data_IF_296685305935
#
_entry.id   IF_296685305935
#
_cell.length_a   1.000
_cell.length_b   1.000
_cell.length_c   1.000
_cell.angle_alpha   90.00
_cell.angle_beta   90.00
_cell.angle_gamma   90.00
#
_symmetry.space_group_name_H-M   'P 1'
#
loop_
_entity.id
_entity.type
_entity.pdbx_description
1 polymer ?
#
# COMPACT_ATOMS: atom_id res chain seq x y z
N UNK A 1 -40.76 -28.70 -1.36
CA UNK A 1 -40.41 -27.37 -0.55
C UNK A 1 -39.33 -27.11 -1.00
N UNK A 2 -38.33 -26.80 -1.96
CA UNK A 2 -36.76 -26.30 -1.52
C UNK A 2 -36.11 -25.66 -0.42
N UNK A 3 -35.67 -26.74 0.34
CA UNK A 3 -34.93 -25.65 1.60
C UNK A 3 -33.89 -25.29 1.14
N UNK A 4 -33.81 -23.64 1.26
CA UNK A 4 -32.92 -22.76 1.22
C UNK A 4 -31.71 -23.03 2.35
N UNK A 5 -30.53 -22.82 1.88
CA UNK A 5 -29.28 -22.73 2.65
C UNK A 5 -29.46 -21.11 2.99
N UNK A 6 -29.46 -20.77 4.95
CA UNK A 6 -29.34 -19.38 5.13
C UNK A 6 -27.52 -19.48 5.01
N UNK A 7 -27.17 -18.37 4.84
CA UNK A 7 -26.00 -17.46 5.09
C UNK A 7 -26.36 -17.19 6.84
N UNK A 8 -25.21 -17.77 7.96
CA UNK A 8 -24.85 -17.26 8.95
C UNK A 8 -23.96 -16.06 9.12
N UNK A 9 -23.81 -14.68 9.15
CA UNK A 9 -22.77 -13.95 9.64
C UNK A 9 -21.84 -14.60 10.67
N UNK A 10 -20.44 -14.37 10.35
CA UNK A 10 -19.32 -14.41 11.29
C UNK A 10 -19.57 -12.87 12.12
N UNK A 11 -19.32 -13.35 13.47
CA UNK A 11 -19.10 -12.55 14.92
C UNK A 11 -18.36 -11.88 14.78
N UNK A 12 -16.97 -12.26 14.36
CA UNK A 12 -15.96 -10.95 13.66
C UNK A 12 -15.64 -11.34 12.36
N UNK A 13 -15.48 -10.14 11.93
CA UNK A 13 -14.81 -9.95 10.38
C UNK A 13 -13.16 -9.81 10.85
N UNK A 14 -12.42 -10.71 10.52
CA UNK A 14 -10.91 -10.49 10.53
C UNK A 14 -10.92 -9.38 9.28
N UNK A 15 -11.18 -8.20 10.16
CA UNK A 15 -10.53 -7.07 9.57
C UNK A 15 -8.98 -6.70 9.23
N UNK A 16 -8.44 -7.26 8.34
CA UNK A 16 -6.65 -7.60 8.01
C UNK A 16 -6.15 -6.14 8.67
N UNK A 17 -4.75 -6.48 9.71
CA UNK A 17 -4.69 -5.55 10.89
C UNK A 17 -4.44 -3.94 9.86
N UNK A 18 -4.80 -2.96 10.32
CA UNK A 18 -4.46 -1.61 9.89
C UNK A 18 -3.31 -1.66 9.76
N UNK A 19 -2.14 -2.13 9.50
CA UNK A 19 -0.70 -1.91 9.70
C UNK A 19 0.00 -2.67 9.09
N UNK A 20 -0.69 -3.91 8.26
CA UNK A 20 -0.10 -4.68 7.45
C UNK A 20 1.00 -4.22 6.41
N UNK A 21 0.12 -3.21 5.73
CA UNK A 21 0.63 -2.21 4.58
C UNK A 21 2.10 -1.79 5.08
N UNK A 22 1.75 -1.23 5.77
CA UNK A 22 2.92 0.03 6.12
C UNK A 22 4.44 -1.23 6.50
N UNK A 23 4.08 -2.04 7.59
CA UNK A 23 5.11 -3.59 7.11
C UNK A 23 5.67 -3.83 6.09
N UNK A 24 4.27 -4.18 5.08
CA UNK A 24 5.52 -4.58 3.84
C UNK A 24 6.09 -4.04 3.11
N UNK A 25 5.62 -2.56 3.05
CA UNK A 25 5.83 -1.77 2.29
C UNK A 25 7.87 -1.17 2.87
N UNK A 26 7.81 -0.80 4.08
CA UNK A 26 9.03 -1.08 4.77
C UNK A 26 9.92 -1.88 4.62
N UNK A 27 9.34 -3.08 4.79
CA UNK A 27 10.66 -4.11 4.72
C UNK A 27 11.21 -4.68 3.18
N UNK A 28 9.92 -3.90 2.30
CA UNK A 28 10.18 -3.96 0.43
C UNK A 28 11.11 -2.70 0.27
N UNK A 29 10.86 -1.72 0.58
CA UNK A 29 12.18 -0.73 0.79
C UNK A 29 13.42 -1.41 1.39
N UNK A 30 13.46 -1.83 2.48
CA UNK A 30 14.82 -2.23 3.21
C UNK A 30 14.97 -3.70 2.22
N UNK A 31 14.47 -4.24 1.78
CA UNK A 31 14.64 -5.20 1.18
C UNK A 31 15.11 -5.43 -0.74
N UNK A 32 15.33 -3.84 -1.40
CA UNK A 32 15.20 -3.65 -2.17
C UNK A 32 13.97 -4.38 -3.29
N UNK A 33 12.62 -4.84 -3.14
CA UNK A 33 11.72 -5.48 -4.03
C UNK A 33 10.62 -4.43 -3.11
N UNK A 34 10.53 -3.42 -3.86
CA UNK A 34 9.15 -2.67 -3.59
C UNK A 34 8.57 -2.50 -5.03
N UNK A 35 9.27 -2.49 -6.02
CA UNK A 35 8.79 -2.77 -7.08
C UNK A 35 7.86 -4.25 -7.37
N UNK A 36 8.22 -5.22 -6.94
CA UNK A 36 7.42 -6.47 -7.08
C UNK A 36 6.28 -6.29 -6.00
N UNK A 37 6.13 -5.64 -4.77
CA UNK A 37 4.66 -5.51 -3.85
C UNK A 37 4.08 -4.82 -4.84
N UNK A 38 4.58 -3.92 -6.17
CA UNK A 38 3.32 -3.06 -6.52
C UNK A 38 2.94 -3.97 -7.83
N UNK A 39 3.67 -4.17 -8.77
CA UNK A 39 3.92 -5.11 -10.33
C UNK A 39 3.96 -6.73 -10.10
N UNK A 40 4.01 -6.84 -8.88
CA UNK A 40 4.07 -8.57 -9.03
C UNK A 40 2.83 -9.68 -8.57
N UNK A 41 1.47 -8.90 -9.55
CA UNK A 41 -0.13 -9.37 -9.61
C UNK A 41 -0.41 -8.29 -10.06
N UNK A 42 -1.06 -9.06 -11.33
CA UNK A 42 -2.00 -8.53 -12.53
C UNK A 42 -3.34 -7.49 -10.90
N UNK A 43 -3.22 -7.48 -9.88
CA UNK A 43 -3.20 -6.40 -8.75
C UNK A 43 -3.64 -5.14 -9.30
N UNK A 44 -3.47 -4.83 -10.44
CA UNK A 44 -3.86 -3.04 -11.11
C UNK A 44 -5.44 -2.77 -10.82
N UNK A 45 -6.28 -3.88 -10.51
CA UNK A 45 -7.72 -3.87 -9.90
C UNK A 45 -7.82 -2.80 -8.96
N UNK A 46 -7.00 -2.25 -8.32
CA UNK A 46 -7.58 -1.23 -7.53
C UNK A 46 -6.96 0.08 -6.49
N UNK A 47 -7.43 1.35 -7.29
CA UNK A 47 -6.45 2.10 -7.06
C UNK A 47 -6.24 2.60 -5.18
N UNK A 48 -7.47 1.84 -4.68
CA UNK A 48 -7.65 1.54 -3.26
C UNK A 48 -6.31 1.24 -2.84
N UNK A 49 -5.35 -0.19 -3.07
CA UNK A 49 -3.83 -0.66 -2.87
C UNK A 49 -2.94 0.20 -2.98
N UNK A 50 -2.75 1.20 -4.07
CA UNK A 50 -2.22 1.89 -4.92
C UNK A 50 -1.96 3.35 -3.66
N UNK A 51 -3.40 3.60 -3.55
CA UNK A 51 -3.01 4.65 -2.04
C UNK A 51 -2.79 4.25 -1.05
N UNK A 52 -3.14 3.37 -0.53
CA UNK A 52 -2.61 2.89 0.64
C UNK A 52 -1.05 2.58 0.56
N UNK A 53 -0.25 1.73 -0.68
CA UNK A 53 1.21 1.97 -0.63
C UNK A 53 1.50 3.62 -0.64
N UNK A 54 1.18 4.79 -1.31
CA UNK A 54 1.67 5.64 -1.25
C UNK A 54 1.52 6.54 -0.33
N UNK A 55 0.11 6.62 0.55
CA UNK A 55 0.15 6.35 1.66
C UNK A 55 0.55 6.71 2.75
N UNK A 56 1.28 5.37 2.67
CA UNK A 56 2.51 4.61 3.80
C UNK A 56 3.69 5.33 3.23
N UNK A 57 3.74 5.53 2.35
CA UNK A 57 5.52 6.05 2.07
C UNK A 57 5.61 7.62 2.11
N UNK A 58 4.45 8.57 1.95
CA UNK A 58 4.48 9.70 2.40
C UNK A 58 4.79 10.23 3.79
N UNK A 59 3.82 9.10 4.59
CA UNK A 59 3.95 9.00 6.07
C UNK A 59 5.52 8.77 6.79
N UNK A 60 6.01 7.70 5.91
CA UNK A 60 8.21 8.23 5.95
C UNK A 60 8.54 9.02 6.75
N UNK A 61 9.66 8.95 7.52
CA UNK A 61 10.86 9.50 7.71
C UNK A 61 11.53 10.39 5.90
N UNK A 62 11.86 11.67 6.00
CA UNK A 62 12.18 11.80 4.67
C UNK A 62 13.52 11.19 3.83
N UNK A 63 14.24 10.26 5.05
CA UNK A 63 15.01 9.27 3.86
C UNK A 63 14.70 8.08 3.69
N UNK A 64 13.67 7.68 3.87
CA UNK A 64 13.38 6.48 3.57
C UNK A 64 12.19 7.26 2.27
N UNK A 65 11.78 8.10 2.33
CA UNK A 65 10.79 8.69 1.32
C UNK A 65 11.66 8.85 -0.01
N UNK A 66 12.82 9.01 0.45
CA UNK A 66 14.07 9.28 -0.73
C UNK A 66 14.50 7.99 -1.47
N UNK A 67 15.08 6.93 -0.30
CA UNK A 67 15.33 5.73 -0.75
C UNK A 67 13.55 4.95 -1.65
N UNK A 68 12.73 4.93 -1.07
CA UNK A 68 11.12 4.71 -2.09
C UNK A 68 11.35 4.84 -3.28
N UNK A 69 11.44 6.40 -3.10
CA UNK A 69 11.52 7.46 -4.31
C UNK A 69 12.47 6.79 -5.56
N UNK A 70 14.08 6.71 -5.37
CA UNK A 70 15.13 5.97 -6.14
C UNK A 70 14.22 4.66 -6.22
N UNK A 71 14.17 3.48 -5.53
CA UNK A 71 13.77 2.23 -6.01
C UNK A 71 12.82 2.28 -7.25
N UNK A 72 11.95 3.04 -6.78
CA UNK A 72 10.32 3.11 -7.22
C UNK A 72 10.35 3.99 -8.72
N UNK A 73 11.21 4.73 -8.69
CA UNK A 73 11.67 5.41 -10.33
C UNK A 73 10.16 6.25 -10.62
N UNK A 74 9.07 6.78 -10.37
CA UNK A 74 7.96 7.03 -10.43
C UNK A 74 8.06 8.76 -10.61
N UNK A 75 7.97 8.90 -11.97
CA UNK A 75 7.39 10.85 -11.71
C UNK A 75 6.30 11.05 -11.25
N UNK A 76 5.54 10.29 -10.73
CA UNK A 76 4.10 10.51 -9.90
C UNK A 76 4.35 10.78 -8.44
N UNK A 77 5.14 9.47 -8.27
CA UNK A 77 5.72 9.51 -6.43
C UNK A 77 6.60 10.93 -6.52
N UNK A 78 7.27 11.06 -7.08
CA UNK A 78 8.76 12.09 -7.24
C UNK A 78 7.85 13.83 -7.35
N UNK A 79 6.56 14.07 -8.13
CA UNK A 79 5.21 15.22 -7.70
C UNK A 79 4.63 15.14 -6.53
N UNK A 80 4.32 13.51 -5.92
CA UNK A 80 3.63 13.73 -4.88
C UNK A 80 4.06 14.10 -3.39
N UNK A 81 5.39 13.66 -3.65
CA UNK A 81 6.41 13.83 -2.88
C UNK A 81 6.98 15.30 -2.23
N UNK A 82 7.26 16.02 -3.47
CA UNK A 82 7.17 17.60 -3.71
C UNK A 82 6.10 18.10 -3.65
N UNK A 83 5.03 17.62 -3.16
CA UNK A 83 3.78 18.42 -3.01
C UNK A 83 3.56 18.64 -1.62
N UNK A 84 3.56 17.51 -0.74
CA UNK A 84 3.81 17.31 0.78
C UNK A 84 5.04 17.98 1.24
N UNK A 85 6.71 18.30 0.63
CA UNK A 85 7.12 19.35 0.87
C UNK A 85 6.49 20.74 1.21
N UNK A 86 5.75 21.13 -0.19
CA UNK A 86 5.25 22.24 -0.29
C UNK A 86 4.02 22.74 0.93
N UNK A 87 3.54 21.58 1.75
CA UNK A 87 2.73 21.70 2.83
C UNK A 87 3.11 21.46 4.19
N UNK A 88 4.11 21.39 4.28
CA UNK A 88 5.08 20.98 5.54
C UNK A 88 5.68 22.38 6.06
#
# INVERSE_FOLDING_TARGET
KAGAIELKKRPVQVITPVNSTHRFVLQAIEKGTLQNLVFDNQAFANHRAMAAVFGTILKLPPLKQALASKQFKSVYLDRLLSMQKKKS
#
